data_IF_634852930409
#
_entry.id   IF_634852930409
#
_cell.length_a   1.000
_cell.length_b   1.000
_cell.length_c   1.000
_cell.angle_alpha   90.00
_cell.angle_beta   90.00
_cell.angle_gamma   90.00
#
_symmetry.space_group_name_H-M   'P 1'
#
loop_
_entity.id
_entity.type
_entity.pdbx_description
1 polymer ?
#
# COMPACT_ATOMS: atom_id res chain seq x y z
N UNK A 1 -6.26 -19.43 -2.33
CA UNK A 1 -5.84 -18.10 -2.29
C UNK A 1 -4.06 -18.09 -2.92
N UNK A 2 -4.69 -17.40 -3.79
CA UNK A 2 -3.53 -17.15 -5.19
C UNK A 2 -2.73 -15.89 -4.52
N UNK A 3 -1.42 -15.96 -5.36
CA UNK A 3 -0.65 -14.62 -4.93
C UNK A 3 -1.16 -13.56 -5.30
N UNK A 4 -0.76 -12.73 -5.03
CA UNK A 4 -0.88 -10.97 -5.13
C UNK A 4 0.03 -10.70 -5.71
N UNK A 5 1.12 -10.49 -4.84
CA UNK A 5 2.77 -9.68 -5.12
C UNK A 5 3.82 -10.75 -4.59
N UNK A 6 4.71 -10.58 -4.78
CA UNK A 6 6.12 -11.14 -4.30
C UNK A 6 7.49 -10.16 -4.62
N UNK A 7 7.95 -9.53 -2.76
CA UNK A 7 8.82 -8.49 -3.06
C UNK A 7 10.47 -8.36 -2.22
N UNK A 8 10.80 -8.47 -3.26
CA UNK A 8 12.39 -8.96 -2.66
C UNK A 8 13.32 -7.63 -2.01
N UNK A 9 13.15 -7.40 -0.99
CA UNK A 9 14.14 -6.05 -0.20
C UNK A 9 15.05 -6.09 0.50
N UNK A 10 15.87 -7.15 0.59
CA UNK A 10 17.11 -7.60 0.88
C UNK A 10 18.19 -6.38 0.08
N UNK A 11 18.10 -5.93 -0.83
CA UNK A 11 18.88 -5.19 -1.19
C UNK A 11 18.58 -2.68 -1.30
N UNK A 12 17.10 -3.17 -0.64
CA UNK A 12 16.74 -1.81 -0.67
C UNK A 12 17.03 -1.15 0.68
N UNK A 13 18.18 0.24 0.57
CA UNK A 13 18.29 1.04 1.55
C UNK A 13 17.11 1.95 1.78
N UNK A 14 15.91 2.02 1.48
CA UNK A 14 14.89 3.09 1.90
C UNK A 14 13.47 1.97 2.76
N UNK A 15 14.14 1.39 3.46
CA UNK A 15 12.44 0.33 3.99
C UNK A 15 12.52 1.10 5.57
N UNK A 16 11.09 0.49 5.68
CA UNK A 16 10.43 0.69 7.39
C UNK A 16 11.20 -0.01 8.09
N UNK A 17 11.72 0.67 9.18
CA UNK A 17 12.21 -0.08 10.53
C UNK A 17 11.69 -1.02 10.67
N UNK A 18 10.39 -1.53 10.38
CA UNK A 18 9.94 -2.77 10.87
C UNK A 18 9.96 -3.64 9.96
N UNK A 19 10.79 -3.68 9.20
CA UNK A 19 10.98 -4.58 8.22
C UNK A 19 12.32 -5.18 8.65
N UNK A 20 13.55 -4.58 9.38
CA UNK A 20 14.48 -5.14 9.30
C UNK A 20 14.92 -6.50 9.69
N UNK A 21 15.69 -6.90 8.78
CA UNK A 21 16.02 -8.46 8.81
C UNK A 21 15.33 -9.07 7.79
N UNK A 22 14.17 -8.25 7.23
CA UNK A 22 13.19 -8.87 6.44
C UNK A 22 14.11 -9.18 4.99
N UNK A 23 14.00 -10.18 4.29
CA UNK A 23 14.70 -10.06 3.13
C UNK A 23 13.83 -10.55 1.85
N UNK A 24 12.01 -10.86 2.41
CA UNK A 24 11.45 -11.09 1.47
C UNK A 24 10.16 -11.16 1.95
N UNK A 25 8.78 -10.24 1.15
CA UNK A 25 7.60 -10.44 1.26
C UNK A 25 6.87 -11.18 0.05
N UNK A 26 5.73 -12.32 0.76
CA UNK A 26 4.78 -12.77 -0.27
C UNK A 26 3.46 -12.62 0.54
N UNK A 27 2.84 -11.74 -0.71
CA UNK A 27 1.35 -11.58 -0.22
C UNK A 27 0.19 -12.48 -0.94
N UNK A 28 -0.57 -12.85 -0.44
CA UNK A 28 -1.61 -14.28 -1.32
C UNK A 28 -3.19 -13.64 -0.85
N UNK A 29 -3.66 -13.37 -1.48
CA UNK A 29 -5.42 -12.86 -1.27
C UNK A 29 -6.28 -14.24 -1.82
N UNK A 30 -7.43 -14.07 -0.97
CA UNK A 30 -8.57 -15.15 -0.68
C UNK A 30 -8.90 -15.03 -1.99
N UNK A 31 -9.55 -15.78 -2.69
CA UNK A 31 -10.41 -15.76 -3.87
C UNK A 31 -11.78 -15.62 -3.53
N UNK A 32 -12.29 -15.77 -2.20
CA UNK A 32 -13.52 -15.05 -1.29
C UNK A 32 -13.30 -13.67 -1.68
N UNK A 33 -12.09 -12.81 -1.64
CA UNK A 33 -12.48 -11.46 -1.85
C UNK A 33 -13.14 -10.98 -2.88
N UNK A 34 -12.89 -11.77 -4.27
CA UNK A 34 -13.64 -11.62 -5.45
C UNK A 34 -15.19 -11.96 -5.53
N UNK A 35 -15.89 -12.18 -4.77
CA UNK A 35 -16.96 -12.95 -4.61
C UNK A 35 -18.33 -11.73 -4.22
N UNK A 36 -17.53 -10.58 -3.76
CA UNK A 36 -18.21 -9.33 -3.62
C UNK A 36 -18.85 -8.85 -2.14
N UNK A 37 -19.02 -9.91 -1.61
CA UNK A 37 -19.25 -9.68 -0.18
C UNK A 37 -17.99 -9.57 0.86
N UNK A 38 -17.67 -7.71 0.22
CA UNK A 38 -16.54 -8.01 1.46
C UNK A 38 -16.97 -7.33 2.94
N UNK A 39 -16.18 -7.54 3.96
CA UNK A 39 -16.52 -7.42 5.28
C UNK A 39 -15.16 -6.15 5.81
N UNK A 40 -15.98 -5.06 5.04
CA UNK A 40 -15.14 -3.72 5.25
C UNK A 40 -14.45 -3.76 6.63
N UNK A 41 -14.75 -4.78 7.37
CA UNK A 41 -14.07 -3.84 8.77
C UNK A 41 -12.96 -5.16 9.55
N UNK A 42 -13.02 -5.39 8.18
CA UNK A 42 -11.85 -6.65 8.62
C UNK A 42 -11.26 -7.14 7.17
N UNK A 43 -10.02 -6.81 6.68
CA UNK A 43 -9.84 -6.77 5.37
C UNK A 43 -8.51 -8.08 5.38
N UNK A 44 -8.29 -7.93 6.65
CA UNK A 44 -6.81 -8.99 7.30
C UNK A 44 -7.23 -10.07 6.94
N UNK A 45 -8.27 -10.63 6.90
CA UNK A 45 -8.94 -12.15 6.79
C UNK A 45 -9.08 -12.12 5.34
N UNK A 46 -8.56 -11.62 4.80
CA UNK A 46 -8.34 -11.82 2.86
C UNK A 46 -7.05 -12.14 2.49
N UNK A 47 -5.95 -12.05 3.52
CA UNK A 47 -4.76 -11.76 3.28
C UNK A 47 -4.30 -13.03 3.89
N UNK A 48 -2.96 -13.46 3.37
CA UNK A 48 -2.03 -14.10 3.86
C UNK A 48 -0.51 -13.70 3.24
N UNK A 49 0.17 -12.91 4.41
CA UNK A 49 1.66 -12.53 4.33
C UNK A 49 2.77 -13.11 4.45
N UNK A 50 3.02 -13.48 3.95
CA UNK A 50 4.35 -14.28 4.98
C UNK A 50 5.92 -13.43 4.94
N UNK A 51 6.80 -13.27 5.13
CA UNK A 51 8.20 -12.41 5.54
C UNK A 51 8.91 -13.62 5.61
N UNK A 52 10.20 -13.43 5.13
CA UNK A 52 11.45 -14.29 4.99
C UNK A 52 12.54 -13.42 5.61
N UNK A 53 13.40 -14.23 6.44
CA UNK A 53 14.89 -13.30 6.29
C UNK A 53 15.80 -13.54 5.68
N UNK A 54 15.60 -14.33 4.63
CA UNK A 54 16.32 -15.03 3.88
C UNK A 54 15.68 -15.19 2.13
N UNK A 55 16.61 -14.92 1.27
CA UNK A 55 16.55 -15.63 -0.28
C UNK A 55 17.08 -16.79 -0.60
N UNK A 56 17.97 -17.48 0.37
CA UNK A 56 18.65 -18.73 -0.12
C UNK A 56 17.78 -19.76 -0.02
N UNK A 57 17.88 -20.94 -0.74
CA UNK A 57 17.17 -21.99 -1.05
C UNK A 57 15.50 -21.51 -1.62
N UNK A 58 15.35 -20.57 -2.50
CA UNK A 58 13.77 -20.32 -2.81
C UNK A 58 13.42 -21.16 -3.80
N UNK A 59 12.67 -22.12 -3.61
CA UNK A 59 11.89 -22.82 -4.70
C UNK A 59 11.19 -22.33 -5.71
N UNK A 60 11.44 -22.42 -6.86
CA UNK A 60 10.31 -21.95 -7.74
C UNK A 60 8.76 -22.51 -7.67
N UNK A 61 7.69 -21.92 -7.79
CA UNK A 61 6.39 -22.28 -7.44
C UNK A 61 5.64 -22.07 -8.71
N UNK A 62 5.25 -23.00 -9.60
CA UNK A 62 4.45 -22.44 -10.62
C UNK A 62 3.02 -21.96 -9.98
N UNK A 63 2.86 -20.58 -9.73
CA UNK A 63 1.77 -20.46 -8.69
C UNK A 63 1.10 -19.08 -10.05
N UNK A 64 0.00 -19.44 -10.18
CA UNK A 64 -0.51 -18.00 -10.77
C UNK A 64 -2.02 -17.45 -10.09
N UNK A 65 -2.54 -16.73 -10.65
CA UNK A 65 -3.07 -15.81 -10.13
C UNK A 65 -4.78 -16.01 -11.34
N UNK A 66 -5.45 -16.44 -10.68
CA UNK A 66 -6.68 -16.70 -11.51
C UNK A 66 -7.43 -15.15 -12.05
N UNK A 67 -6.80 -14.66 -11.30
CA UNK A 67 -8.10 -12.80 -12.01
C UNK A 67 -7.26 -12.13 -12.01
N UNK A 68 -5.70 -12.06 -12.01
CA UNK A 68 -4.48 -11.43 -12.50
C UNK A 68 -3.75 -12.17 -13.44
N UNK A 69 -2.70 -10.92 -14.33
CA UNK A 69 -1.70 -11.14 -15.14
C UNK A 69 -0.18 -10.79 -14.01
N UNK A 70 0.41 -11.75 -14.18
CA UNK A 70 1.79 -11.03 -13.62
C UNK A 70 2.49 -10.26 -14.50
N UNK A 71 3.10 -9.60 -14.11
CA UNK A 71 4.77 -8.89 -14.34
C UNK A 71 5.41 -8.26 -13.07
N UNK A 72 6.71 -8.02 -13.80
CA UNK A 72 7.19 -7.30 -12.98
C UNK A 72 7.44 -6.41 -12.81
N UNK A 73 7.48 -5.13 -11.52
CA UNK A 73 7.31 -4.04 -11.54
C UNK A 73 9.13 -3.39 -11.16
N UNK A 74 9.11 -2.53 -11.51
CA UNK A 74 10.68 -1.72 -11.75
C UNK A 74 10.42 -0.45 -10.46
N UNK A 75 11.53 -0.67 -9.47
CA UNK A 75 11.53 0.04 -8.22
C UNK A 75 12.14 0.87 -8.75
N UNK A 76 11.82 2.62 -8.06
CA UNK A 76 12.44 3.63 -8.04
C UNK A 76 12.60 4.55 -7.06
N UNK A 77 13.61 5.13 -6.74
CA UNK A 77 13.54 5.85 -5.58
C UNK A 77 12.98 7.29 -5.50
N UNK A 78 12.26 7.47 -4.75
CA UNK A 78 11.23 8.62 -4.57
C UNK A 78 11.92 9.53 -3.19
N UNK A 79 12.38 10.59 -3.32
CA UNK A 79 12.62 11.26 -2.73
C UNK A 79 11.86 12.49 -2.08
N UNK A 80 11.36 12.44 -2.64
CA UNK A 80 9.99 13.64 -2.27
C UNK A 80 8.47 12.94 -2.08
N UNK A 81 8.31 12.20 -1.23
CA UNK A 81 7.42 11.01 -0.68
C UNK A 81 6.80 12.42 0.30
N UNK A 82 5.06 12.14 0.79
CA UNK A 82 4.41 13.01 1.77
C UNK A 82 3.52 12.24 1.95
N UNK A 83 2.70 12.56 3.50
CA UNK A 83 1.36 12.04 3.00
C UNK A 83 0.40 12.36 2.31
N UNK A 84 -0.76 12.04 1.95
CA UNK A 84 -1.72 12.08 1.29
C UNK A 84 -3.10 11.74 1.57
N UNK A 85 -4.04 12.95 1.02
CA UNK A 85 -5.51 12.32 1.61
C UNK A 85 -6.19 13.07 0.65
N UNK A 86 -7.58 12.35 -0.37
CA UNK A 86 -8.50 13.03 -0.83
C UNK A 86 -9.62 14.12 -0.52
N UNK A 87 -9.78 13.65 0.83
CA UNK A 87 -11.01 14.77 1.78
C UNK A 87 -10.62 13.93 2.98
N UNK A 88 -10.34 15.07 4.14
CA UNK A 88 -10.26 14.79 5.87
C UNK A 88 -9.00 13.85 6.13
N UNK A 89 -8.69 14.27 7.50
CA UNK A 89 -7.06 13.63 7.93
C UNK A 89 -6.43 14.05 7.82
N UNK A 90 -6.56 15.11 7.45
CA UNK A 90 -5.23 16.41 7.29
C UNK A 90 -5.42 16.87 8.43
N UNK A 91 -4.48 16.97 9.16
CA UNK A 91 -4.29 18.15 10.45
C UNK A 91 -4.81 19.54 10.44
N UNK A 92 -5.95 19.95 10.90
CA UNK A 92 -6.14 21.26 11.03
C UNK A 92 -5.59 22.47 11.02
N UNK A 93 -4.47 22.43 11.53
CA UNK A 93 -3.56 23.51 11.09
C UNK A 93 -2.58 23.52 9.50
N UNK A 94 -2.28 22.01 9.34
CA UNK A 94 -1.86 22.04 8.02
C UNK A 94 -3.11 22.37 6.80
N UNK A 95 -4.14 22.07 7.32
CA UNK A 95 -5.47 22.35 6.16
C UNK A 95 -5.23 23.69 6.09
N UNK A 96 -5.55 24.42 7.08
CA UNK A 96 -5.79 25.71 7.26
C UNK A 96 -4.05 26.49 6.04
N UNK A 97 -3.18 26.08 6.64
CA UNK A 97 -2.07 26.40 5.62
C UNK A 97 -2.11 26.05 3.78
N UNK A 98 -2.60 25.27 3.80
CA UNK A 98 -2.73 24.19 2.55
C UNK A 98 -4.12 25.51 1.98
N UNK A 99 -5.07 25.84 2.59
CA UNK A 99 -6.01 26.46 2.18
C UNK A 99 -5.76 27.71 1.70
N UNK A 100 -4.64 28.57 3.01
CA UNK A 100 -4.05 29.90 2.63
C UNK A 100 -3.69 29.93 1.51
N UNK A 101 -2.32 28.94 0.87
CA UNK A 101 -1.71 29.08 0.03
C UNK A 101 -2.58 28.78 -1.38
N UNK A 102 -3.38 27.95 -1.42
CA UNK A 102 -4.62 27.67 -2.53
C UNK A 102 -5.27 28.82 -2.86
N UNK A 103 -6.22 29.74 -1.42
CA UNK A 103 -6.05 31.38 -1.96
C UNK A 103 -5.30 32.23 -2.23
N UNK A 104 -4.45 31.98 -2.08
CA UNK A 104 -3.16 32.82 -2.50
C UNK A 104 -2.39 32.81 -4.20
N UNK A 105 -3.34 31.40 -4.39
CA UNK A 105 -3.36 30.65 -6.65
C UNK A 105 -1.36 30.87 -5.82
N UNK A 106 -0.45 30.20 -4.62
CA UNK A 106 0.91 29.94 -4.87
C UNK A 106 1.08 28.34 -5.03
N UNK A 107 -0.29 27.54 -4.87
CA UNK A 107 -0.11 26.15 -5.24
C UNK A 107 -1.68 25.96 -5.18
N UNK A 108 -2.27 25.00 -6.36
CA UNK A 108 -3.30 23.66 -5.96
C UNK A 108 -2.84 22.43 -5.36
N UNK A 109 -3.53 22.11 -4.42
CA UNK A 109 -3.41 20.84 -3.53
C UNK A 109 -3.58 19.89 -4.80
N UNK A 110 -4.66 19.82 -5.28
CA UNK A 110 -4.90 18.31 -6.62
C UNK A 110 -3.73 18.51 -7.43
N UNK A 111 -3.64 19.79 -8.06
CA UNK A 111 -2.90 19.51 -9.40
C UNK A 111 -0.70 19.81 -8.78
N UNK A 112 -1.04 20.24 -8.25
CA UNK A 112 0.78 20.57 -7.64
C UNK A 112 1.14 19.61 -6.45
N UNK A 113 0.35 18.89 -6.03
CA UNK A 113 0.28 18.08 -5.08
C UNK A 113 -0.21 16.72 -5.23
N UNK A 114 -1.57 16.36 -5.51
CA UNK A 114 -2.14 15.27 -5.81
C UNK A 114 -2.18 14.58 -6.63
N UNK A 115 -1.83 15.15 -7.94
CA UNK A 115 -1.68 14.88 -9.63
C UNK A 115 -0.68 13.76 -9.77
N UNK A 116 0.21 13.60 -8.76
CA UNK A 116 0.47 12.13 -9.27
C UNK A 116 0.90 10.97 -8.69
N UNK A 117 -0.67 11.01 -7.82
CA UNK A 117 -0.83 9.95 -7.20
C UNK A 117 -2.37 8.60 -7.30
N UNK A 118 -2.47 9.16 -8.89
CA UNK A 118 -3.18 7.90 -8.99
C UNK A 118 -2.51 6.61 -9.77
N UNK A 119 -2.81 5.79 -8.57
CA UNK A 119 -2.41 4.20 -8.76
C UNK A 119 -0.58 3.65 -8.66
N UNK A 120 0.28 3.97 -7.72
CA UNK A 120 1.69 3.37 -7.55
C UNK A 120 1.47 2.49 -6.38
N UNK A 121 2.08 1.36 -6.54
CA UNK A 121 2.50 0.23 -5.93
C UNK A 121 3.60 1.17 -5.07
N UNK A 122 3.83 1.33 -3.59
CA UNK A 122 4.73 1.55 -3.18
C UNK A 122 5.04 0.83 -1.52
N UNK A 123 6.84 1.06 -1.51
CA UNK A 123 7.17 0.18 -0.45
C UNK A 123 7.69 1.51 0.37
N UNK A 124 7.62 1.58 1.91
CA UNK A 124 7.91 2.72 2.63
C UNK A 124 7.25 3.83 2.65
N UNK A 125 8.18 4.90 2.84
CA UNK A 125 7.23 6.35 2.78
C UNK A 125 5.49 6.45 3.65
N UNK A 126 4.76 7.65 2.66
CA UNK A 126 3.61 7.60 3.47
C UNK A 126 2.56 7.08 2.64
N UNK A 127 1.36 6.55 2.92
CA UNK A 127 0.27 6.12 2.36
C UNK A 127 -0.17 7.34 1.49
N UNK A 128 -1.20 6.83 0.07
CA UNK A 128 -1.45 7.39 -0.44
C UNK A 128 -2.78 7.36 -0.36
N UNK A 129 -3.86 8.16 0.48
CA UNK A 129 -5.05 7.43 0.62
C UNK A 129 -6.19 7.81 -0.76
N UNK A 130 -6.96 6.89 -1.11
CA UNK A 130 -7.91 7.57 -1.89
C UNK A 130 -9.70 8.35 -1.21
N UNK A 131 -9.55 8.21 0.26
CA UNK A 131 -10.29 8.67 1.47
C UNK A 131 -9.56 9.44 2.40
N UNK A 132 -10.48 9.79 3.40
CA UNK A 132 -10.16 10.23 4.66
C UNK A 132 -8.54 9.67 5.22
N UNK A 133 -7.79 9.43 5.80
CA UNK A 133 -6.51 9.24 6.65
C UNK A 133 -7.16 7.96 7.38
N UNK A 134 -6.14 6.93 7.32
CA UNK A 134 -6.70 6.04 8.09
C UNK A 134 -5.55 5.85 9.13
N UNK A 135 -5.71 4.91 10.42
CA UNK A 135 -4.78 4.84 11.40
C UNK A 135 -5.31 4.18 12.20
N UNK A 136 -4.42 2.69 12.37
CA UNK A 136 -4.94 1.64 13.36
C UNK A 136 -4.47 2.37 14.72
N UNK A 137 -3.28 2.32 15.04
CA UNK A 137 -2.73 2.56 16.09
C UNK A 137 -1.24 2.71 16.16
N UNK A 138 -0.25 3.37 17.17
CA UNK A 138 1.09 3.26 17.34
C UNK A 138 1.83 2.17 17.10
N UNK A 139 1.40 1.30 17.55
CA UNK A 139 1.84 -0.20 17.09
C UNK A 139 2.17 -0.88 15.97
N UNK A 140 1.26 -0.76 14.67
CA UNK A 140 1.36 -1.05 13.21
C UNK A 140 1.92 0.48 12.11
N UNK A 141 2.84 0.29 12.05
CA UNK A 141 3.24 1.30 10.89
C UNK A 141 2.82 0.62 9.70
N UNK A 142 2.97 1.83 8.86
CA UNK A 142 2.53 1.65 7.54
C UNK A 142 3.42 1.17 7.06
N UNK A 143 4.03 0.26 5.83
CA UNK A 143 5.19 -0.56 5.55
C UNK A 143 4.55 -0.63 3.49
N UNK A 144 3.63 -0.81 2.82
CA UNK A 144 3.58 -1.14 1.97
C UNK A 144 1.99 -0.42 0.91
N UNK A 145 1.79 0.18 0.06
CA UNK A 145 0.49 -0.54 -0.79
C UNK A 145 0.81 -0.84 -1.89
N UNK A 146 -0.48 -1.93 -2.22
CA UNK A 146 -0.56 -2.11 -3.82
C UNK A 146 -1.99 -1.41 -3.95
N UNK A 147 -1.97 -0.73 -5.51
CA UNK A 147 -2.86 -0.17 -6.30
C UNK A 147 -3.48 -1.15 -6.72
N UNK A 148 -4.32 -0.38 -7.44
CA UNK A 148 -5.51 -0.65 -8.44
C UNK A 148 -4.23 -0.76 -10.05
N UNK A 149 -3.80 -1.52 -10.93
CA UNK A 149 -3.47 -1.78 -12.38
C UNK A 149 -3.75 -2.98 -13.27
N UNK A 150 -4.03 -1.74 -14.50
CA UNK A 150 -4.73 -2.03 -15.18
C UNK A 150 -3.51 -3.15 -16.27
N UNK A 151 -2.44 -2.88 -16.30
CA UNK A 151 -1.48 -4.09 -16.94
C UNK A 151 -1.51 -5.26 -15.99
N UNK A 152 -2.05 -5.55 -14.59
CA UNK A 152 -2.41 -6.35 -14.16
C UNK A 152 -3.35 -7.26 -14.48
N UNK A 153 -4.13 -6.57 -14.76
CA UNK A 153 -6.00 -6.94 -14.36
C UNK A 153 -6.57 -6.68 -13.70
N UNK A 154 -5.81 -5.75 -12.73
CA UNK A 154 -5.79 -6.10 -11.23
C UNK A 154 -6.78 -4.90 -10.94
N UNK A 155 -8.19 -5.03 -10.60
CA UNK A 155 -9.15 -3.72 -9.78
C UNK A 155 -9.48 -3.88 -8.49
N UNK A 156 -8.81 -2.76 -7.51
CA UNK A 156 -9.53 -2.88 -6.23
C UNK A 156 -10.80 -2.03 -6.49
N UNK A 157 -11.85 -2.01 -5.81
CA UNK A 157 -12.94 -1.13 -6.07
C UNK A 157 -13.07 0.27 -6.46
N UNK A 158 -13.58 0.57 -7.77
CA UNK A 158 -12.79 1.90 -8.37
C UNK A 158 -11.52 2.59 -7.93
N UNK A 159 -10.98 2.20 -9.00
CA UNK A 159 -9.32 2.67 -8.30
C UNK A 159 -9.30 2.42 -6.94
N UNK A 160 -8.95 1.90 -6.29
CA UNK A 160 -8.54 1.58 -4.84
C UNK A 160 -7.30 1.17 -4.81
N UNK A 161 -6.88 1.05 -3.25
CA UNK A 161 -5.70 0.88 -2.85
C UNK A 161 -5.71 -0.35 -1.62
N UNK A 162 -5.02 -1.20 -1.18
CA UNK A 162 -4.47 -1.89 -0.17
C UNK A 162 -3.46 -1.08 0.26
N UNK A 163 -3.57 -1.37 1.93
CA UNK A 163 -2.57 -0.62 2.74
C UNK A 163 -2.17 -1.78 3.69
N UNK A 164 -1.27 -1.64 3.88
CA UNK A 164 -0.22 -2.87 4.83
C UNK A 164 0.52 -2.36 5.62
N UNK A 165 0.15 -2.64 7.19
CA UNK A 165 0.58 -2.28 7.65
C UNK A 165 1.20 -3.38 8.90
N UNK A 166 2.48 -3.14 9.79
CA UNK A 166 3.18 -4.21 10.21
C UNK A 166 3.74 -4.10 11.75
N UNK A 167 3.32 -4.68 12.43
CA UNK A 167 3.83 -4.80 14.05
C UNK A 167 5.46 -5.79 14.05
N UNK A 168 6.41 -5.31 14.09
CA UNK A 168 7.24 -6.20 14.11
C UNK A 168 7.39 -7.10 15.33
N UNK A 169 7.18 -6.66 16.75
CA UNK A 169 7.21 -6.80 17.91
C UNK A 169 6.03 -7.85 17.97
N UNK A 170 5.16 -8.18 17.47
CA UNK A 170 3.82 -9.19 17.19
C UNK A 170 3.99 -10.21 16.16
N UNK A 171 4.69 -10.15 15.27
CA UNK A 171 4.90 -10.71 13.89
C UNK A 171 3.54 -10.57 13.46
N UNK A 172 2.86 -9.44 13.23
CA UNK A 172 1.40 -9.29 12.92
C UNK A 172 1.06 -7.96 12.20
N UNK A 173 -0.08 -8.30 10.71
CA UNK A 173 -0.18 -7.65 10.06
C UNK A 173 -1.54 -6.96 9.88
N UNK A 174 -1.78 -5.83 9.90
CA UNK A 174 -3.00 -5.49 9.53
C UNK A 174 -3.22 -4.91 7.78
N UNK A 175 -4.33 -5.08 7.58
CA UNK A 175 -4.60 -4.22 5.66
C UNK A 175 -6.19 -3.29 5.98
N UNK A 176 -5.64 -2.27 5.24
CA UNK A 176 -6.85 -1.20 4.89
C UNK A 176 -7.04 -1.54 3.34
N UNK A 177 -8.57 -0.90 3.46
CA UNK A 177 -8.41 -0.54 2.21
C UNK A 177 -9.56 0.66 1.94
N UNK A 178 -8.97 1.23 1.07
CA UNK A 178 -9.95 2.40 0.38
C UNK A 178 -9.64 2.54 -0.77
N UNK A 179 -10.98 3.55 -1.15
CA UNK A 179 -11.46 3.69 -3.17
C UNK A 179 -12.13 4.94 -3.22
N UNK A 180 -12.20 5.33 -4.42
CA UNK A 180 -13.41 6.14 -4.94
C UNK A 180 -14.78 5.95 -4.82
#
# INVERSE_FOLDING_TARGET
MDPLATIFIEKNDYLPKDLNGIALITIFISDSFYDGNIDFNNFKKYFNIKTYTTTKNLIYCQWDNKYMKHFPLTEEYVNNDYPLWDDGGIPNNLFEILCEMEDSNDIDYYEDIAEDFYSQHKIGGYPSFRQSGYWFNEEYNYVLQISSDEKANFNIVHNGNFYFYYNSKKNDWKVYCDFY
#
